data_IF_376613173275
#
_entry.id   IF_376613173275
#
_cell.length_a   1.000
_cell.length_b   1.000
_cell.length_c   1.000
_cell.angle_alpha   90.00
_cell.angle_beta   90.00
_cell.angle_gamma   90.00
#
_symmetry.space_group_name_H-M   'P 1'
#
loop_
_entity.id
_entity.type
_entity.pdbx_description
1 polymer ?
#
# COMPACT_ATOMS: atom_id res chain seq x y z
N UNK A 1 45.40 56.54 23.42
CA UNK A 1 44.46 55.80 22.50
C UNK A 1 44.06 54.34 23.25
N UNK A 2 43.56 54.35 24.05
CA UNK A 2 41.97 54.80 24.25
C UNK A 2 41.30 53.70 23.39
N UNK A 3 40.46 53.05 23.56
CA UNK A 3 39.73 52.22 22.81
C UNK A 3 38.10 51.23 23.98
N UNK A 4 37.29 52.25 24.36
CA UNK A 4 36.61 52.09 25.09
C UNK A 4 35.76 50.90 24.70
N UNK A 5 35.52 49.62 25.51
CA UNK A 5 34.91 48.65 25.14
C UNK A 5 33.73 48.95 25.99
N UNK A 6 32.54 49.37 25.83
CA UNK A 6 31.21 48.89 26.51
C UNK A 6 30.82 47.54 27.29
N UNK A 7 31.22 48.19 28.64
CA UNK A 7 30.73 46.65 29.63
C UNK A 7 29.48 46.88 29.60
N UNK A 8 28.88 45.39 29.09
CA UNK A 8 27.80 44.64 29.00
C UNK A 8 27.00 44.28 30.26
N UNK A 9 26.42 44.92 30.89
CA UNK A 9 25.83 44.42 32.07
C UNK A 9 25.06 43.05 32.07
N UNK A 10 26.15 41.76 33.08
CA UNK A 10 25.66 40.58 33.42
C UNK A 10 24.53 40.20 33.37
N UNK A 11 23.92 38.94 32.70
CA UNK A 11 23.08 38.24 32.55
C UNK A 11 22.61 37.76 34.17
N UNK A 12 21.66 38.75 34.52
CA UNK A 12 21.35 37.77 36.21
C UNK A 12 20.39 36.58 36.01
N UNK A 13 20.96 35.83 37.07
CA UNK A 13 19.63 34.72 37.02
C UNK A 13 18.42 35.03 37.13
N UNK A 14 17.22 34.75 36.72
CA UNK A 14 16.30 34.56 36.47
C UNK A 14 15.75 33.61 37.13
N UNK A 15 16.06 33.86 38.76
CA UNK A 15 15.34 32.72 39.70
C UNK A 15 14.68 33.58 40.46
N UNK A 16 13.18 33.64 39.99
CA UNK A 16 12.00 33.77 40.95
C UNK A 16 10.70 33.08 39.97
N UNK A 17 10.62 32.02 39.45
CA UNK A 17 9.54 31.46 39.13
C UNK A 17 9.45 30.42 40.27
N UNK A 18 9.16 30.23 41.21
CA UNK A 18 8.91 29.34 42.76
C UNK A 18 7.63 30.21 43.28
N UNK A 19 6.86 30.36 43.44
CA UNK A 19 5.67 30.81 44.09
C UNK A 19 3.89 31.14 43.68
N UNK A 20 3.49 30.72 43.79
CA UNK A 20 1.96 31.58 43.15
C UNK A 20 2.08 32.94 43.69
N UNK A 21 2.17 33.79 43.15
CA UNK A 21 1.44 35.12 43.09
C UNK A 21 0.15 35.31 43.50
N UNK A 22 -0.02 34.54 44.87
CA UNK A 22 -1.61 34.93 44.99
C UNK A 22 -2.91 36.34 44.53
N UNK A 23 -1.91 37.34 43.85
CA UNK A 23 -2.62 38.70 43.64
C UNK A 23 -2.04 39.20 42.48
N UNK A 24 -1.38 37.99 41.63
CA UNK A 24 -1.24 38.60 40.35
C UNK A 24 -2.33 39.27 39.21
N UNK A 25 -2.56 40.01 38.27
CA UNK A 25 -3.38 39.65 37.17
C UNK A 25 -3.57 38.32 36.88
N UNK A 26 -2.54 38.24 36.09
CA UNK A 26 -2.26 36.61 35.81
C UNK A 26 -3.33 35.39 36.86
N UNK A 27 -3.01 35.40 38.26
CA UNK A 27 -3.52 34.61 38.42
C UNK A 27 -5.18 34.99 38.91
N UNK A 28 -5.93 36.75 39.12
CA UNK A 28 -6.96 36.81 39.11
C UNK A 28 -7.69 36.70 38.00
N UNK A 29 -6.69 36.47 36.66
CA UNK A 29 -7.24 36.00 35.40
C UNK A 29 -7.29 34.31 35.31
N UNK A 30 -6.47 33.25 35.55
CA UNK A 30 -6.64 32.44 36.19
C UNK A 30 -8.03 31.65 36.81
N UNK A 31 -8.17 32.92 38.13
CA UNK A 31 -9.46 31.86 39.19
C UNK A 31 -10.65 31.86 38.06
N UNK A 32 -10.69 33.31 37.36
CA UNK A 32 -12.08 33.72 36.48
C UNK A 32 -12.18 32.99 35.81
N UNK A 33 -10.93 32.27 34.97
CA UNK A 33 -11.35 31.33 34.01
C UNK A 33 -11.14 29.70 34.28
N UNK A 34 -11.25 29.66 35.36
CA UNK A 34 -11.32 28.09 36.11
C UNK A 34 -12.82 28.44 37.02
N UNK A 35 -13.02 28.94 36.97
CA UNK A 35 -14.64 29.20 37.67
C UNK A 35 -15.46 28.44 36.85
N UNK A 36 -16.42 27.29 37.42
CA UNK A 36 -17.45 26.15 36.98
C UNK A 36 -18.73 27.19 37.09
N UNK A 37 -18.72 27.93 35.78
CA UNK A 37 -20.15 28.37 35.38
C UNK A 37 -21.39 27.01 35.58
N UNK A 38 -22.13 27.23 36.65
CA UNK A 38 -23.76 26.51 36.56
C UNK A 38 -24.44 27.23 35.66
N UNK A 39 -24.19 26.39 34.19
CA UNK A 39 -25.46 26.69 33.07
C UNK A 39 -24.50 27.77 31.84
N UNK A 40 -25.46 27.83 31.25
CA UNK A 40 -25.45 28.54 29.53
C UNK A 40 -24.94 30.28 30.52
N UNK A 41 -24.71 30.55 31.88
CA UNK A 41 -24.78 31.78 32.15
C UNK A 41 -23.63 32.89 31.63
N UNK A 42 -23.04 32.51 30.79
CA UNK A 42 -21.83 33.33 30.29
C UNK A 42 -22.41 34.16 29.08
N UNK A 43 -22.56 35.52 29.24
CA UNK A 43 -23.13 36.45 28.20
C UNK A 43 -22.53 35.84 26.61
N UNK A 44 -22.10 35.42 26.65
CA UNK A 44 -20.99 35.08 24.59
C UNK A 44 -21.95 33.27 24.41
N UNK A 45 -22.03 33.01 25.53
CA UNK A 45 -22.39 31.19 25.21
C UNK A 45 -23.54 31.24 23.87
N UNK A 46 -24.51 32.13 24.08
CA UNK A 46 -25.96 31.92 23.09
C UNK A 46 -25.61 32.54 22.03
N UNK A 47 -24.24 33.90 21.84
CA UNK A 47 -23.83 34.39 20.42
C UNK A 47 -23.04 33.93 19.95
N UNK A 48 -22.70 33.60 18.72
CA UNK A 48 -21.77 32.84 17.71
C UNK A 48 -21.95 34.22 16.95
N UNK A 49 -20.47 34.58 17.06
CA UNK A 49 -20.11 35.77 15.64
C UNK A 49 -20.10 34.59 14.62
N UNK A 50 -19.67 35.75 13.65
CA UNK A 50 -20.03 35.02 11.94
C UNK A 50 -19.07 34.80 11.68
N UNK A 51 -17.57 34.76 12.73
CA UNK A 51 -16.29 34.22 12.38
C UNK A 51 -16.17 33.02 13.00
N UNK A 52 -17.34 33.01 14.30
CA UNK A 52 -17.01 31.66 15.02
C UNK A 52 -18.06 30.42 14.28
N UNK A 53 -19.00 30.57 13.20
CA UNK A 53 -19.90 29.97 12.55
C UNK A 53 -18.91 29.29 11.26
N UNK A 54 -18.01 30.38 11.20
CA UNK A 54 -17.66 30.00 9.64
C UNK A 54 -15.88 28.70 10.16
N UNK A 55 -16.07 29.39 11.30
CA UNK A 55 -14.61 28.31 11.91
C UNK A 55 -15.36 26.86 12.28
N UNK A 56 -16.68 26.55 12.46
CA UNK A 56 -17.26 25.89 12.91
C UNK A 56 -17.24 24.60 12.07
N UNK A 57 -18.18 25.40 10.71
CA UNK A 57 -17.97 24.76 9.40
C UNK A 57 -16.85 24.10 9.10
N UNK A 58 -15.89 24.80 8.94
CA UNK A 58 -14.65 24.54 7.96
C UNK A 58 -13.73 23.55 9.22
N UNK A 59 -14.22 23.18 10.28
CA UNK A 59 -13.74 22.41 11.27
C UNK A 59 -14.29 21.18 10.88
N UNK A 60 -15.96 21.27 10.65
CA UNK A 60 -16.54 20.27 10.38
C UNK A 60 -16.57 19.87 9.15
N UNK A 61 -16.06 20.65 7.98
CA UNK A 61 -16.32 19.86 6.57
C UNK A 61 -14.18 19.31 6.46
N UNK A 62 -13.76 19.46 7.58
CA UNK A 62 -12.18 18.93 7.67
C UNK A 62 -11.92 17.88 8.42
N UNK A 63 -13.06 17.72 9.03
CA UNK A 63 -13.66 16.09 9.62
C UNK A 63 -14.36 15.31 8.60
N UNK A 64 -15.39 15.82 7.99
CA UNK A 64 -15.89 15.19 7.13
C UNK A 64 -15.10 14.66 5.42
N UNK A 65 -13.93 15.13 5.15
CA UNK A 65 -13.03 15.49 4.54
C UNK A 65 -12.10 14.16 5.00
N UNK A 66 -11.27 14.27 6.63
CA UNK A 66 -10.61 13.38 7.33
C UNK A 66 -11.76 11.77 6.78
N UNK A 67 -12.50 11.65 7.55
CA UNK A 67 -13.72 10.85 7.50
C UNK A 67 -13.82 9.65 6.21
N UNK A 68 -13.62 10.80 5.08
CA UNK A 68 -13.76 10.06 3.71
C UNK A 68 -12.57 9.72 2.81
N UNK A 69 -11.25 10.25 3.75
CA UNK A 69 -10.04 10.03 3.04
C UNK A 69 -9.48 8.49 4.00
N UNK A 70 -10.08 8.88 5.06
CA UNK A 70 -10.12 7.12 5.79
C UNK A 70 -10.39 5.97 5.63
N UNK A 71 -11.98 6.26 5.11
CA UNK A 71 -13.11 5.53 4.50
C UNK A 71 -12.57 4.85 3.68
N UNK A 72 -11.47 5.85 2.56
CA UNK A 72 -11.43 5.32 0.90
C UNK A 72 -10.01 4.45 1.44
N UNK A 73 -9.54 4.71 2.35
CA UNK A 73 -8.20 4.51 2.84
C UNK A 73 -8.65 2.50 3.23
N UNK A 74 -9.11 3.10 4.15
CA UNK A 74 -9.62 1.15 4.43
C UNK A 74 -10.02 0.39 3.58
N UNK A 75 -11.23 1.14 2.61
CA UNK A 75 -11.25 0.15 1.32
C UNK A 75 -10.53 -0.34 0.36
N UNK A 76 -9.54 0.34 -0.04
CA UNK A 76 -8.11 -0.29 -0.49
C UNK A 76 -7.04 -1.14 0.39
N UNK A 77 -7.05 -0.38 1.43
CA UNK A 77 -6.45 -1.80 2.78
C UNK A 77 -7.58 -2.94 2.94
N UNK A 78 -8.30 -3.21 2.66
CA UNK A 78 -9.55 -4.48 3.45
C UNK A 78 -8.41 -5.83 2.82
N UNK A 79 -7.56 -5.82 1.79
CA UNK A 79 -6.83 -6.96 1.47
C UNK A 79 -5.29 -6.85 1.10
N UNK A 80 -4.90 -6.06 2.35
CA UNK A 80 -3.88 -5.64 2.57
C UNK A 80 -3.35 -5.94 4.09
N UNK A 81 -2.16 -6.22 4.27
CA UNK A 81 -1.54 -7.11 5.47
C UNK A 81 -0.15 -5.63 5.34
N UNK A 82 -0.29 -4.44 6.60
CA UNK A 82 0.70 -3.82 7.02
C UNK A 82 1.79 -4.52 6.82
N UNK A 83 2.75 -4.73 5.97
CA UNK A 83 4.41 -5.14 6.35
C UNK A 83 4.64 -4.45 7.74
N UNK A 84 4.93 -5.60 8.82
CA UNK A 84 6.14 -5.17 10.24
C UNK A 84 7.60 -5.51 9.43
N UNK A 85 8.70 -4.16 10.68
CA UNK A 85 10.12 -4.61 10.46
C UNK A 85 10.43 -6.00 10.20
N UNK A 86 9.97 -6.63 10.41
CA UNK A 86 10.16 -8.38 10.28
C UNK A 86 9.70 -8.62 9.21
N UNK A 87 8.97 -8.36 8.47
CA UNK A 87 8.13 -9.34 7.23
C UNK A 87 8.64 -8.45 6.06
N UNK A 88 9.17 -6.65 6.14
CA UNK A 88 9.94 -5.75 5.14
C UNK A 88 10.80 -6.72 4.23
N UNK A 89 12.01 -7.06 4.56
CA UNK A 89 12.47 -7.66 3.69
C UNK A 89 11.80 -9.07 2.69
N UNK A 90 11.11 -9.70 2.66
CA UNK A 90 10.43 -11.10 2.72
C UNK A 90 9.50 -9.96 1.19
N UNK A 91 8.90 -9.44 1.37
CA UNK A 91 7.95 -8.04 0.66
C UNK A 91 8.91 -7.93 -0.23
N UNK A 92 9.50 -7.27 0.24
CA UNK A 92 10.65 -6.63 -0.70
C UNK A 92 11.06 -7.68 -1.59
N UNK A 93 10.98 -9.16 -1.61
CA UNK A 93 11.77 -9.87 -2.01
C UNK A 93 10.55 -10.30 -3.46
N UNK A 94 9.52 -10.33 -2.47
CA UNK A 94 8.35 -11.06 -3.60
C UNK A 94 7.90 -9.70 -4.48
N UNK A 95 8.29 -8.51 -4.20
CA UNK A 95 7.94 -6.86 -5.34
C UNK A 95 8.72 -7.30 -6.24
N UNK A 96 10.14 -7.90 -6.13
CA UNK A 96 11.05 -7.86 -7.09
C UNK A 96 10.90 -8.68 -8.13
N UNK A 97 10.47 -10.11 -7.42
CA UNK A 97 10.18 -10.92 -8.16
C UNK A 97 8.60 -10.89 -8.87
N UNK A 98 8.09 -10.15 -8.16
CA UNK A 98 6.98 -9.75 -9.36
C UNK A 98 7.02 -8.94 -10.53
N UNK A 99 7.60 -7.91 -9.58
CA UNK A 99 8.30 -6.85 -11.31
C UNK A 99 9.21 -7.24 -12.10
N UNK A 100 9.65 -8.07 -11.81
CA UNK A 100 10.94 -8.79 -12.86
C UNK A 100 10.11 -10.19 -14.04
N UNK A 101 8.79 -10.74 -12.70
CA UNK A 101 8.34 -11.18 -13.98
C UNK A 101 7.22 -10.86 -15.08
N UNK A 102 6.85 -9.65 -14.50
CA UNK A 102 6.08 -8.71 -15.59
C UNK A 102 6.89 -8.12 -16.40
N UNK A 103 8.17 -7.61 -16.52
CA UNK A 103 8.74 -6.86 -17.36
C UNK A 103 9.19 -7.92 -18.38
N UNK A 104 9.76 -9.28 -18.11
CA UNK A 104 10.39 -10.35 -18.19
C UNK A 104 8.54 -10.54 -19.63
N UNK A 105 7.73 -10.99 -19.23
CA UNK A 105 6.36 -10.72 -19.63
C UNK A 105 5.94 -9.79 -21.11
N UNK A 106 6.37 -8.17 -20.71
CA UNK A 106 6.03 -7.49 -21.42
C UNK A 106 6.96 -7.34 -22.78
N UNK A 107 8.43 -7.13 -22.04
CA UNK A 107 9.45 -7.59 -23.02
C UNK A 107 9.45 -8.51 -24.22
N UNK A 108 8.95 -9.89 -23.87
CA UNK A 108 8.45 -11.35 -24.16
C UNK A 108 7.31 -10.51 -25.74
N UNK A 109 6.18 -10.22 -24.91
CA UNK A 109 5.19 -9.54 -25.83
C UNK A 109 5.46 -9.00 -26.90
N UNK A 110 6.37 -8.08 -26.73
CA UNK A 110 7.11 -6.81 -27.45
C UNK A 110 8.10 -7.96 -28.30
N UNK A 111 9.01 -8.91 -28.53
CA UNK A 111 9.56 -9.19 -29.11
C UNK A 111 8.43 -10.23 -30.06
N UNK A 112 7.84 -11.01 -29.22
CA UNK A 112 6.93 -11.11 -30.38
C UNK A 112 6.01 -10.81 -31.42
N UNK A 113 5.34 -9.39 -31.31
CA UNK A 113 4.51 -8.15 -32.02
C UNK A 113 5.46 -7.80 -32.99
N UNK A 114 6.81 -7.32 -32.14
CA UNK A 114 7.65 -7.33 -33.63
C UNK A 114 8.35 -8.31 -34.48
N UNK A 115 8.37 -9.49 -34.19
CA UNK A 115 8.65 -10.88 -35.19
C UNK A 115 7.61 -10.86 -35.59
N UNK A 116 6.17 -11.00 -35.30
CA UNK A 116 5.19 -10.99 -36.63
C UNK A 116 4.93 -9.83 -37.45
N UNK A 117 5.18 -8.37 -36.92
CA UNK A 117 5.13 -7.48 -37.96
C UNK A 117 6.32 -8.15 -38.45
N UNK A 118 7.34 -8.06 -38.72
CA UNK A 118 8.73 -8.18 -39.42
C UNK A 118 8.27 -9.78 -40.25
N UNK A 119 7.64 -10.78 -40.07
CA UNK A 119 7.17 -12.11 -40.91
C UNK A 119 5.84 -11.51 -41.75
N UNK A 120 5.21 -9.97 -41.31
CA UNK A 120 4.18 -9.99 -42.09
C UNK A 120 4.68 -8.59 -43.12
N UNK A 121 5.77 -7.74 -42.55
CA UNK A 121 6.64 -7.12 -43.66
C UNK A 121 7.65 -8.00 -44.47
N UNK A 122 7.78 -9.03 -44.38
CA UNK A 122 8.59 -9.98 -44.67
C UNK A 122 8.07 -11.15 -46.24
N UNK A 123 6.59 -11.18 -45.73
CA UNK A 123 5.59 -11.78 -46.20
C UNK A 123 5.04 -11.14 -47.19
N UNK A 124 4.81 -9.98 -47.28
CA UNK A 124 4.30 -8.63 -48.48
C UNK A 124 5.60 -8.10 -49.39
N UNK A 125 6.97 -8.62 -48.53
CA UNK A 125 8.45 -8.11 -49.55
C UNK A 125 8.97 -8.80 -50.54
N UNK A 126 8.06 -10.11 -50.08
CA UNK A 126 8.17 -11.51 -51.69
C UNK A 126 9.59 -11.75 -51.92
N UNK A 127 9.74 -13.20 -51.63
CA UNK A 127 10.60 -14.68 -52.25
C UNK A 127 11.96 -14.15 -53.12
N UNK A 128 12.58 -13.27 -52.57
CA UNK A 128 13.61 -12.69 -53.86
C UNK A 128 14.93 -12.61 -53.90
N UNK A 129 15.52 -13.54 -52.46
CA UNK A 129 16.48 -13.49 -51.88
C UNK A 129 16.98 -14.97 -51.05
N UNK A 130 17.11 -16.21 -51.27
CA UNK A 130 16.94 -17.33 -50.77
C UNK A 130 17.37 -18.33 -50.91
N UNK A 131 19.38 -18.27 -50.88
CA UNK A 131 19.60 -19.48 -50.60
C UNK A 131 20.93 -19.29 -48.91
N UNK A 132 21.33 -18.26 -49.19
CA UNK A 132 22.97 -17.88 -47.88
C UNK A 132 22.17 -17.24 -46.66
N UNK A 133 21.47 -16.72 -46.81
CA UNK A 133 21.22 -15.86 -45.73
C UNK A 133 19.64 -16.26 -44.90
N UNK A 134 19.33 -17.42 -45.56
CA UNK A 134 17.86 -18.22 -44.95
C UNK A 134 18.92 -19.24 -43.43
N UNK A 135 19.87 -19.91 -44.15
CA UNK A 135 20.49 -20.92 -43.01
C UNK A 135 21.37 -19.74 -41.76
N UNK A 136 22.00 -18.84 -42.02
CA UNK A 136 22.54 -17.83 -41.53
C UNK A 136 20.91 -17.32 -40.30
N UNK A 137 19.87 -17.01 -41.13
CA UNK A 137 18.58 -16.30 -40.11
C UNK A 137 18.21 -17.76 -39.53
N UNK A 138 18.10 -19.18 -39.47
CA UNK A 138 18.12 -20.02 -38.82
C UNK A 138 18.99 -20.22 -37.70
N UNK A 139 20.27 -20.22 -37.82
CA UNK A 139 21.03 -20.23 -36.95
C UNK A 139 21.01 -19.25 -35.76
N UNK A 140 20.68 -18.43 -36.21
CA UNK A 140 20.53 -16.85 -35.40
C UNK A 140 19.61 -17.11 -34.87
N UNK A 141 18.26 -17.46 -34.72
CA UNK A 141 16.85 -17.81 -34.69
C UNK A 141 17.15 -19.25 -33.30
N UNK A 142 18.17 -20.10 -33.73
CA UNK A 142 18.01 -21.17 -32.74
C UNK A 142 19.40 -20.41 -31.37
N UNK A 143 20.06 -19.70 -31.72
CA UNK A 143 21.07 -18.58 -30.55
C UNK A 143 20.04 -17.87 -29.67
N UNK A 144 18.76 -17.24 -30.54
CA UNK A 144 18.14 -16.29 -29.21
C UNK A 144 17.40 -17.22 -28.68
N UNK A 145 16.68 -18.31 -29.12
CA UNK A 145 15.70 -19.32 -28.30
C UNK A 145 16.32 -20.12 -27.36
N UNK A 146 17.99 -20.30 -27.82
CA UNK A 146 18.57 -20.89 -26.35
C UNK A 146 18.81 -19.52 -25.80
N UNK A 147 19.50 -18.52 -25.59
CA UNK A 147 19.12 -17.49 -25.06
C UNK A 147 18.52 -17.24 -23.96
N UNK A 148 17.16 -17.26 -24.39
CA UNK A 148 15.99 -17.17 -24.05
C UNK A 148 15.55 -18.45 -22.82
N UNK A 149 15.72 -19.61 -23.77
CA UNK A 149 15.86 -20.57 -22.53
C UNK A 149 16.68 -20.57 -21.41
N UNK A 150 17.96 -20.47 -21.60
CA UNK A 150 18.73 -19.76 -20.70
C UNK A 150 18.33 -19.17 -19.50
N UNK A 151 18.06 -18.23 -19.96
CA UNK A 151 17.66 -16.78 -19.14
C UNK A 151 16.61 -17.29 -18.28
N UNK A 152 15.46 -17.94 -19.11
CA UNK A 152 14.37 -18.72 -18.31
C UNK A 152 14.99 -20.12 -16.92
N UNK A 153 15.79 -20.68 -17.55
CA UNK A 153 16.28 -21.28 -16.37
C UNK A 153 17.09 -20.91 -15.69
N UNK A 154 17.67 -19.93 -15.73
CA UNK A 154 18.48 -19.12 -14.75
C UNK A 154 17.82 -18.19 -14.01
N UNK A 155 16.68 -17.84 -14.42
CA UNK A 155 15.49 -17.10 -13.37
C UNK A 155 14.44 -18.24 -12.81
N UNK A 156 14.75 -19.51 -12.94
CA UNK A 156 13.90 -20.44 -12.65
C UNK A 156 14.96 -20.83 -11.11
N UNK A 157 15.95 -21.27 -11.88
CA UNK A 157 17.19 -21.50 -10.54
C UNK A 157 17.28 -20.46 -9.58
N UNK A 158 17.27 -19.26 -9.77
CA UNK A 158 17.02 -18.01 -9.03
C UNK A 158 16.13 -18.55 -8.42
N UNK A 159 14.81 -18.75 -8.69
CA UNK A 159 13.41 -18.56 -7.74
C UNK A 159 13.48 -19.79 -7.04
N UNK A 160 14.04 -20.93 -7.78
CA UNK A 160 14.39 -21.83 -6.46
C UNK A 160 14.97 -22.21 -5.37
N UNK A 161 16.11 -21.19 -5.52
CA UNK A 161 17.30 -20.72 -4.55
C UNK A 161 16.55 -19.72 -3.86
N UNK A 162 15.53 -19.29 -4.45
CA UNK A 162 14.80 -17.89 -3.45
C UNK A 162 13.52 -18.94 -2.77
N UNK A 163 13.35 -19.97 -2.80
CA UNK A 163 12.12 -20.57 -1.76
C UNK A 163 12.95 -21.59 -1.12
N UNK A 164 13.92 -22.52 -1.30
CA UNK A 164 14.96 -23.57 -0.62
C UNK A 164 15.44 -22.44 0.34
N UNK A 165 15.75 -21.22 0.51
CA UNK A 165 16.61 -20.85 1.30
C UNK A 165 15.35 -20.29 2.64
N UNK A 166 14.20 -20.26 2.36
CA UNK A 166 13.31 -19.96 3.29
C UNK A 166 12.48 -21.18 4.07
N UNK A 167 12.81 -22.34 3.45
CA UNK A 167 12.24 -23.56 3.88
C UNK A 167 13.34 -24.40 5.39
N UNK A 168 14.14 -23.77 5.87
CA UNK A 168 15.03 -24.34 6.51
C UNK A 168 15.26 -22.93 7.93
N UNK A 169 14.45 -23.22 9.02
CA UNK A 169 14.18 -23.84 10.06
C UNK A 169 12.80 -24.05 10.52
N UNK A 170 11.71 -24.97 10.09
CA UNK A 170 10.59 -25.42 11.15
C UNK A 170 10.28 -26.65 10.99
N UNK A 171 11.32 -28.15 10.81
CA UNK A 171 10.77 -28.93 10.39
C UNK A 171 10.42 -29.71 11.83
N UNK A 172 9.45 -29.63 12.33
CA UNK A 172 9.01 -30.59 13.63
C UNK A 172 8.18 -31.90 13.28
N UNK A 173 8.25 -32.78 14.24
CA UNK A 173 8.52 -34.20 13.71
C UNK A 173 7.19 -34.58 13.13
N UNK A 174 6.88 -35.95 12.45
CA UNK A 174 5.97 -36.53 11.80
C UNK A 174 4.90 -37.21 13.08
N UNK A 175 3.50 -36.49 13.34
CA UNK A 175 2.62 -37.75 13.89
C UNK A 175 1.95 -38.56 12.88
N UNK A 176 1.81 -39.68 12.60
CA UNK A 176 0.61 -40.99 12.88
C UNK A 176 0.01 -40.91 11.54
N UNK A 177 -0.36 -41.25 11.02
CA UNK A 177 -1.48 -41.89 10.20
C UNK A 177 -2.84 -41.93 10.64
N UNK A 178 -3.73 -41.95 9.95
CA UNK A 178 -5.61 -41.72 10.54
C UNK A 178 -6.63 -41.18 9.61
N UNK A 179 -7.61 -41.49 10.00
CA UNK A 179 -7.97 -41.55 8.13
C UNK A 179 -8.95 -39.94 7.33
N UNK A 180 -8.64 -39.65 6.25
CA UNK A 180 -9.90 -38.74 5.92
C UNK A 180 -10.83 -37.87 6.41
N UNK A 181 -10.37 -36.59 7.12
CA UNK A 181 -11.08 -35.38 7.54
C UNK A 181 -11.62 -34.84 6.36
N UNK A 182 -12.70 -35.05 5.21
CA UNK A 182 -13.45 -34.19 4.64
C UNK A 182 -13.52 -32.68 4.55
N UNK A 183 -13.02 -31.76 4.20
CA UNK A 183 -12.75 -30.34 4.66
C UNK A 183 -14.01 -30.31 4.77
N UNK A 184 -14.68 -28.99 5.66
CA UNK A 184 -15.57 -28.34 6.39
C UNK A 184 -16.45 -27.14 5.24
N UNK A 185 -16.28 -27.64 3.95
CA UNK A 185 -16.58 -26.29 2.66
C UNK A 185 -17.56 -27.08 1.83
N UNK A 186 -17.10 -29.03 1.65
CA UNK A 186 -17.38 -30.12 0.87
C UNK A 186 -19.19 -30.52 1.62
N UNK A 187 -19.60 -29.28 2.18
CA UNK A 187 -21.14 -30.17 2.13
C UNK A 187 -21.44 -29.35 0.59
N UNK A 188 -21.94 -30.76 0.16
CA UNK A 188 -23.04 -30.48 -1.06
C UNK A 188 -24.26 -30.85 -0.88
N UNK A 189 -24.84 -29.48 -0.89
CA UNK A 189 -26.63 -29.20 -0.70
C UNK A 189 -27.10 -30.13 -1.65
N UNK A 190 -27.50 -31.45 -1.32
CA UNK A 190 -28.11 -32.06 -1.64
C UNK A 190 -29.64 -31.18 -1.66
N UNK A 191 -30.08 -30.38 -2.10
CA UNK A 191 -31.44 -29.64 -2.06
C UNK A 191 -32.19 -29.89 -3.50
N UNK A 192 -32.46 -30.81 -3.38
CA UNK A 192 -33.68 -30.98 -4.43
C UNK A 192 -35.18 -30.37 -4.07
N UNK A 193 -35.29 -29.15 -5.20
CA UNK A 193 -35.57 -27.83 -5.46
C UNK A 193 -36.21 -28.98 -6.51
N UNK A 194 -37.46 -29.32 -6.13
CA UNK A 194 -38.53 -29.77 -6.71
C UNK A 194 -39.45 -28.60 -7.16
N UNK A 195 -39.47 -28.21 -8.27
CA UNK A 195 -40.91 -28.04 -9.24
C UNK A 195 -41.54 -27.24 -8.23
N UNK A 196 -41.60 -25.69 -8.52
CA UNK A 196 -42.30 -25.24 -8.13
C UNK A 196 -42.29 -23.66 -9.40
N UNK A 197 -43.07 -24.46 -10.59
CA UNK A 197 -43.26 -23.45 -12.01
C UNK A 197 -44.71 -22.56 -10.88
N UNK A 198 -45.37 -21.77 -10.64
CA UNK A 198 -45.73 -21.14 -10.21
C UNK A 198 -46.89 -20.88 -11.23
N UNK A 199 -48.07 -21.02 -11.15
CA UNK A 199 -49.23 -20.67 -12.22
C UNK A 199 -49.30 -19.20 -12.50
N UNK A 200 -48.98 -19.20 -13.85
CA UNK A 200 -49.69 -17.95 -14.61
C UNK A 200 -51.18 -17.81 -14.30
N UNK A 201 -52.01 -16.57 -13.37
CA UNK A 201 -53.03 -16.79 -13.44
C UNK A 201 -53.61 -15.29 -13.63
N UNK A 202 -54.96 -15.15 -14.24
CA UNK A 202 -55.07 -14.25 -15.24
C UNK A 202 -55.24 -12.72 -14.35
N UNK A 203 -55.03 -11.56 -15.10
CA UNK A 203 -56.47 -10.84 -14.92
C UNK A 203 -55.44 -9.60 -16.03
#
# INVERSE_FOLDING_TARGET
MEASAPSRPGKRPREDAGAPAEGGFAAAMSHVLSRELKGKSAVLAKRRTAEMQLQAEDKQEKKAHRADVLARKAKRQRHMVVPSVATVPHERRLRRVATKGVVALFNAVRKYQMEQEAVEKAASRGQRKAAPAAVAAMQAASRVVGDVNEERERFMGFLKETTAKETAPAAAPARAAGPSSRPPWLEEGEDDDENEFGTFEEL
#
